data_IF_528346823698
#
_entry.id   IF_528346823698
#
_cell.length_a   1.000
_cell.length_b   1.000
_cell.length_c   1.000
_cell.angle_alpha   90.00
_cell.angle_beta   90.00
_cell.angle_gamma   90.00
#
_symmetry.space_group_name_H-M   'P 1'
#
loop_
_entity.id
_entity.type
_entity.pdbx_description
1 polymer ?
#
# COMPACT_ATOMS: atom_id res chain seq x y z
N UNK A 1 -23.47 -5.46 13.37
CA UNK A 1 -22.75 -5.86 12.10
C UNK A 1 -22.22 -5.12 10.84
N UNK A 2 -23.37 -3.96 11.26
CA UNK A 2 -23.19 -2.66 9.67
C UNK A 2 -22.30 -1.82 9.53
N UNK A 3 -21.59 -1.09 10.86
CA UNK A 3 -21.25 0.10 10.92
C UNK A 3 -19.85 0.17 10.28
N UNK A 4 -19.16 -0.65 10.38
CA UNK A 4 -17.54 -0.66 9.21
C UNK A 4 -17.81 -1.95 8.01
N UNK A 5 -18.86 -2.20 7.50
CA UNK A 5 -18.29 -2.93 6.52
C UNK A 5 -17.48 -2.69 5.47
N UNK A 6 -18.17 -1.16 4.94
CA UNK A 6 -17.48 -0.71 3.86
C UNK A 6 -16.47 -0.09 4.14
N UNK A 7 -15.37 0.22 5.37
CA UNK A 7 -14.09 0.35 5.53
C UNK A 7 -13.47 -0.56 5.72
N UNK A 8 -14.19 -1.76 6.08
CA UNK A 8 -13.60 -2.91 6.55
C UNK A 8 -13.22 -3.40 4.98
N UNK A 9 -13.91 -2.92 3.99
CA UNK A 9 -13.27 -3.69 2.34
C UNK A 9 -12.75 -3.05 1.79
N UNK A 10 -12.59 -1.50 2.03
CA UNK A 10 -11.61 -1.05 1.81
C UNK A 10 -9.78 -1.14 2.71
N UNK A 11 -10.11 -1.53 3.24
CA UNK A 11 -8.38 -1.88 4.22
C UNK A 11 -8.11 -2.92 3.23
N UNK A 12 -9.10 -4.01 2.27
CA UNK A 12 -8.87 -5.16 1.54
C UNK A 12 -8.08 -4.89 -0.02
N UNK A 13 -9.27 -3.82 -0.14
CA UNK A 13 -8.63 -2.92 -1.30
C UNK A 13 -7.46 -2.24 -1.14
N UNK A 14 -7.21 -1.52 -0.18
CA UNK A 14 -5.75 -0.78 -0.40
C UNK A 14 -4.68 -1.98 0.22
N UNK A 15 -5.01 -3.18 0.50
CA UNK A 15 -3.87 -3.75 0.89
C UNK A 15 -3.76 -4.52 -0.82
N UNK A 16 -4.55 -4.57 -1.14
CA UNK A 16 -4.67 -5.33 -2.66
C UNK A 16 -3.62 -4.38 -3.56
N UNK A 17 -3.53 -3.14 -3.46
CA UNK A 17 -3.34 -2.19 -4.12
C UNK A 17 -1.74 -2.15 -3.88
N UNK A 18 -1.70 -1.94 -2.54
CA UNK A 18 -0.02 -1.65 -2.10
C UNK A 18 0.99 -2.87 -2.83
N UNK A 19 0.41 -4.25 -2.60
CA UNK A 19 0.68 -5.99 -3.01
C UNK A 19 1.04 -5.47 -5.10
N UNK A 20 -0.20 -4.71 -5.31
CA UNK A 20 -0.27 -4.78 -7.01
C UNK A 20 0.92 -3.91 -7.41
N UNK A 21 1.63 -2.65 -6.64
CA UNK A 21 2.00 -1.65 -6.64
C UNK A 21 3.32 -1.83 -6.67
N UNK A 22 3.86 -2.82 -5.08
CA UNK A 22 5.00 -3.33 -4.55
C UNK A 22 5.29 -4.55 -6.13
N UNK A 23 4.75 -5.46 -6.53
CA UNK A 23 4.85 -6.18 -7.53
C UNK A 23 5.07 -5.87 -8.25
N UNK A 24 4.28 -5.19 -9.33
CA UNK A 24 4.31 -4.12 -10.33
C UNK A 24 5.50 -3.55 -10.71
N UNK A 25 5.82 -2.67 -9.59
CA UNK A 25 7.36 -2.31 -9.45
C UNK A 25 8.98 -2.58 -9.26
N UNK A 26 8.32 -4.02 -9.25
CA UNK A 26 9.03 -4.86 -9.25
C UNK A 26 9.87 -5.85 -10.51
N UNK A 27 8.75 -5.99 -11.07
CA UNK A 27 8.41 -6.39 -12.39
C UNK A 27 8.94 -5.43 -13.04
N UNK A 28 8.81 -4.29 -13.90
CA UNK A 28 9.24 -2.93 -14.24
C UNK A 28 10.66 -2.56 -14.01
N UNK A 29 10.95 -2.67 -13.08
CA UNK A 29 12.15 -2.18 -12.85
C UNK A 29 13.30 -3.14 -13.03
N UNK A 30 12.92 -4.55 -12.86
CA UNK A 30 13.92 -5.98 -13.59
C UNK A 30 13.33 -5.60 -15.37
N UNK A 31 12.78 -4.87 -15.77
CA UNK A 31 12.01 -4.45 -16.86
C UNK A 31 13.23 -3.86 -17.04
N UNK A 32 13.03 -2.65 -16.67
CA UNK A 32 14.14 -1.74 -17.24
C UNK A 32 15.62 -1.80 -16.98
N UNK A 33 16.17 -2.68 -16.11
CA UNK A 33 17.24 -3.44 -15.91
C UNK A 33 17.90 -4.36 -17.17
N UNK A 34 16.57 -5.35 -17.82
CA UNK A 34 17.04 -5.43 -19.12
C UNK A 34 16.83 -5.09 -20.08
N UNK A 35 16.33 -4.64 -20.67
CA UNK A 35 16.06 -3.35 -21.53
C UNK A 35 15.65 -1.84 -21.25
N UNK A 36 16.31 -0.94 -20.61
CA UNK A 36 16.10 0.42 -20.86
C UNK A 36 15.50 0.91 -21.66
N UNK A 37 15.60 0.66 -23.34
CA UNK A 37 14.89 1.49 -24.26
C UNK A 37 13.34 1.60 -24.19
N UNK A 38 13.03 -0.02 -23.56
CA UNK A 38 11.18 0.02 -23.51
C UNK A 38 10.79 1.16 -22.51
N UNK A 39 11.70 1.37 -21.68
CA UNK A 39 10.78 2.02 -20.34
C UNK A 39 10.87 3.48 -20.76
N UNK A 40 12.31 3.99 -21.63
CA UNK A 40 12.18 5.21 -22.29
C UNK A 40 11.29 5.59 -23.19
N UNK A 41 10.85 4.67 -24.25
CA UNK A 41 9.47 4.32 -24.78
C UNK A 41 8.06 4.96 -24.34
N UNK A 42 7.93 4.77 -22.79
CA UNK A 42 7.33 4.70 -21.80
C UNK A 42 7.26 6.44 -21.34
N UNK A 43 8.30 7.44 -21.64
CA UNK A 43 8.62 8.40 -21.10
C UNK A 43 9.33 8.78 -19.52
N UNK A 44 9.50 7.79 -19.27
CA UNK A 44 10.55 7.48 -17.74
C UNK A 44 11.88 8.00 -18.17
N UNK A 45 12.08 9.15 -18.10
CA UNK A 45 13.97 9.43 -17.87
C UNK A 45 15.13 7.96 -17.41
N UNK A 46 15.94 7.89 -17.81
CA UNK A 46 17.05 7.40 -17.44
C UNK A 46 17.46 8.15 -16.42
N UNK A 47 17.11 8.13 -15.42
CA UNK A 47 18.60 8.34 -13.91
C UNK A 47 20.26 7.99 -14.38
N UNK A 48 21.24 9.05 -14.69
CA UNK A 48 22.23 8.45 -14.65
C UNK A 48 23.08 7.42 -16.03
N UNK A 49 22.26 7.36 -17.13
CA UNK A 49 22.39 6.54 -18.69
C UNK A 49 22.19 5.00 -18.43
N UNK A 50 21.82 4.62 -17.25
CA UNK A 50 21.98 2.90 -17.20
C UNK A 50 20.75 2.69 -16.62
N UNK A 51 20.20 1.00 -16.88
CA UNK A 51 19.03 0.63 -16.79
C UNK A 51 19.09 0.10 -15.31
N UNK A 52 20.20 -0.31 -15.07
CA UNK A 52 20.20 -0.54 -13.37
C UNK A 52 19.59 0.24 -12.91
N UNK A 53 20.28 1.67 -12.79
CA UNK A 53 19.81 2.97 -12.10
C UNK A 53 18.21 3.28 -12.39
N UNK A 54 17.71 3.22 -13.60
CA UNK A 54 16.59 3.42 -13.39
C UNK A 54 15.60 2.24 -12.62
N UNK A 55 15.74 0.93 -13.36
CA UNK A 55 15.10 -0.07 -12.39
C UNK A 55 15.48 0.33 -10.80
N UNK A 56 16.67 0.87 -9.85
CA UNK A 56 16.92 0.56 -8.98
C UNK A 56 15.43 2.15 -8.38
N UNK A 57 15.68 3.18 -9.07
CA UNK A 57 14.84 3.79 -8.79
C UNK A 57 13.11 3.57 -8.77
N UNK A 58 13.00 2.88 -9.66
CA UNK A 58 11.59 2.45 -9.78
C UNK A 58 10.87 1.73 -8.59
N UNK A 59 11.88 0.82 -8.12
CA UNK A 59 11.79 -0.57 -7.26
C UNK A 59 11.40 0.38 -5.78
N UNK A 60 12.33 1.30 -6.10
CA UNK A 60 12.40 2.28 -4.52
C UNK A 60 11.40 3.12 -4.30
N UNK A 61 10.77 4.05 -5.75
CA UNK A 61 9.30 4.93 -5.89
C UNK A 61 8.31 3.49 -5.31
N UNK A 62 7.96 3.00 -6.27
CA UNK A 62 7.11 1.96 -5.75
C UNK A 62 7.46 0.94 -4.62
N UNK A 63 8.14 0.56 -3.70
CA UNK A 63 8.13 0.28 -2.49
C UNK A 63 7.89 1.36 -1.25
N UNK A 64 8.44 2.40 -1.91
CA UNK A 64 8.00 3.88 -1.04
C UNK A 64 6.03 3.51 -0.74
N UNK A 65 5.64 3.91 -1.89
CA UNK A 65 4.22 4.20 -2.13
C UNK A 65 3.47 2.69 -1.89
N UNK A 66 4.17 1.37 -1.76
CA UNK A 66 3.67 0.27 -1.87
C UNK A 66 3.33 0.42 0.27
N UNK A 67 4.05 1.31 0.46
CA UNK A 67 4.72 1.14 2.23
C UNK A 67 3.08 1.95 2.80
N UNK A 68 3.09 2.97 1.79
CA UNK A 68 2.11 4.31 2.65
C UNK A 68 1.23 3.98 2.46
N UNK A 69 0.42 3.35 1.08
CA UNK A 69 -0.69 2.64 0.94
C UNK A 69 -1.36 1.54 2.23
N UNK A 70 -0.46 0.89 2.16
CA UNK A 70 -0.28 -0.29 3.44
C UNK A 70 -0.37 0.23 5.00
N UNK A 71 0.27 1.20 5.11
CA UNK A 71 0.08 1.71 6.13
C UNK A 71 -0.73 2.73 6.50
N UNK A 72 -1.76 3.07 5.62
CA UNK A 72 -2.82 3.58 5.75
C UNK A 72 -4.01 2.48 6.08
N UNK A 73 -4.27 1.38 5.04
CA UNK A 73 -4.75 0.33 5.43
C UNK A 73 -4.66 0.01 7.17
N UNK A 74 -3.50 -0.03 7.60
CA UNK A 74 -3.63 -0.71 9.05
C UNK A 74 -3.60 0.55 9.94
N UNK A 75 -3.67 1.42 9.73
CA UNK A 75 -4.43 3.22 10.28
C UNK A 75 -5.40 2.83 10.41
N UNK A 76 -6.00 2.78 8.98
CA UNK A 76 -7.96 2.26 9.30
C UNK A 76 -8.49 1.11 10.45
N UNK A 77 -7.58 0.43 9.83
CA UNK A 77 -7.85 -1.09 11.29
C UNK A 77 -7.83 -0.70 12.61
N UNK A 78 -6.60 -0.06 12.98
CA UNK A 78 -6.44 0.49 14.19
C UNK A 78 -7.67 1.66 14.65
N UNK A 79 -7.63 2.54 13.99
CA UNK A 79 -9.32 3.29 14.11
C UNK A 79 -10.92 2.25 14.75
N UNK A 80 -10.93 1.43 13.83
CA UNK A 80 -11.94 0.34 13.85
C UNK A 80 -11.92 -0.04 14.85
N UNK A 81 -10.89 -0.65 15.05
CA UNK A 81 -10.16 -1.93 16.54
C UNK A 81 -10.32 -0.70 17.86
N UNK A 82 -10.47 0.86 17.48
CA UNK A 82 -10.44 1.40 18.86
C UNK A 82 -11.99 1.80 19.19
N UNK A 83 -12.36 2.02 17.88
CA UNK A 83 -14.12 2.48 18.34
C UNK A 83 -14.70 1.54 18.86
N UNK A 84 -14.54 -0.35 18.39
CA UNK A 84 -14.98 -1.02 18.93
C UNK A 84 -14.71 -1.45 20.08
N UNK A 85 -13.50 -1.59 20.63
CA UNK A 85 -12.57 -1.14 22.04
C UNK A 85 -13.49 -0.65 22.52
N UNK A 86 -13.73 0.90 22.62
CA UNK A 86 -14.51 1.99 23.22
C UNK A 86 -15.70 1.53 23.84
N UNK A 87 -16.19 1.22 22.38
CA UNK A 87 -18.05 0.49 22.93
C UNK A 87 -18.33 -0.81 23.80
N UNK A 88 -17.47 -1.77 23.76
CA UNK A 88 -16.74 -2.89 24.59
C UNK A 88 -16.51 -2.77 26.33
N UNK A 89 -15.82 -1.60 26.17
CA UNK A 89 -15.53 -0.89 27.46
C UNK A 89 -16.88 0.01 28.25
N UNK A 90 -17.73 0.76 27.48
CA UNK A 90 -18.18 1.47 27.47
C UNK A 90 -19.57 0.29 28.14
N UNK A 91 -20.08 -0.42 27.50
CA UNK A 91 -21.21 -1.96 27.79
C UNK A 91 -20.70 -2.42 29.15
N UNK A 92 -19.50 -2.99 29.45
CA UNK A 92 -18.73 -3.39 30.75
C UNK A 92 -19.50 -2.56 31.77
N UNK A 93 -18.93 -1.50 31.68
CA UNK A 93 -18.95 -0.26 32.88
C UNK A 93 -20.87 -0.53 33.01
N UNK A 94 -21.91 -0.51 31.97
CA UNK A 94 -22.87 -0.02 32.26
C UNK A 94 -23.63 -1.45 32.57
N UNK A 95 -22.91 -2.75 32.31
CA UNK A 95 -23.78 -3.56 32.61
C UNK A 95 -23.07 -4.10 34.04
N UNK A 96 -22.14 -3.60 34.40
CA UNK A 96 -22.07 -4.07 35.96
C UNK A 96 -22.28 -3.36 37.05
N UNK A 97 -23.55 -3.06 36.77
CA UNK A 97 -24.16 -2.00 38.26
C UNK A 97 -25.53 -2.88 37.91
#
# INVERSE_FOLDING_TARGET
MGKYKMLRTSIYVLRGLGWLIFIGGLAVGFLAWLNPEIIVSYGVPLFGGSGISAGLAIVFVSTIEAVLILALAELIRLFISMDEGLQKLKDFFISGK
#
